data_IF_125734824272
#
_entry.id   IF_125734824272
#
_cell.length_a   1.000
_cell.length_b   1.000
_cell.length_c   1.000
_cell.angle_alpha   90.00
_cell.angle_beta   90.00
_cell.angle_gamma   90.00
#
_symmetry.space_group_name_H-M   'P 1'
#
loop_
_entity.id
_entity.type
_entity.pdbx_description
1 polymer ?
#
# COMPACT_ATOMS: atom_id res chain seq x y z
N UNK A 1 0.86 15.47 12.74
CA UNK A 1 1.35 14.06 12.28
C UNK A 1 0.81 12.74 12.64
N UNK A 2 -0.40 12.43 11.95
CA UNK A 2 -1.46 11.52 12.40
C UNK A 2 -0.95 10.01 12.52
N UNK A 3 -1.53 9.35 13.50
CA UNK A 3 -1.49 8.31 13.61
C UNK A 3 -1.01 7.32 12.70
N UNK A 4 -1.46 7.39 11.64
CA UNK A 4 -1.94 6.55 10.26
C UNK A 4 -0.46 6.80 9.74
N UNK A 5 -0.37 7.54 9.43
CA UNK A 5 0.98 7.98 8.60
C UNK A 5 1.76 7.35 9.30
N UNK A 6 1.99 7.32 10.85
CA UNK A 6 3.59 6.57 11.71
C UNK A 6 3.42 4.90 11.30
N UNK A 7 2.00 4.92 11.32
CA UNK A 7 1.65 3.37 10.95
C UNK A 7 2.56 3.36 9.58
N UNK A 8 1.47 3.40 8.48
CA UNK A 8 2.31 3.44 6.97
C UNK A 8 3.89 3.12 7.11
N UNK A 9 4.18 4.18 7.33
CA UNK A 9 5.91 4.03 7.38
C UNK A 9 6.80 3.41 8.33
N UNK A 10 5.67 2.79 9.38
CA UNK A 10 6.11 1.43 10.21
C UNK A 10 5.93 0.11 9.34
N UNK A 11 4.96 0.12 8.72
CA UNK A 11 5.08 -1.15 7.68
C UNK A 11 5.74 -0.95 6.43
N UNK A 12 6.01 0.10 5.84
CA UNK A 12 7.14 0.09 4.85
C UNK A 12 8.63 0.04 5.17
N UNK A 13 8.89 0.44 6.73
CA UNK A 13 10.44 0.11 7.05
C UNK A 13 10.65 -1.85 7.59
N UNK A 14 9.61 -2.03 7.78
CA UNK A 14 9.41 -3.08 7.77
C UNK A 14 9.26 -4.44 6.10
N UNK A 15 8.55 -3.95 5.78
CA UNK A 15 8.96 -4.16 4.00
C UNK A 15 9.86 -3.99 3.56
N UNK A 16 10.59 -2.92 3.79
CA UNK A 16 12.43 -2.62 3.25
C UNK A 16 13.13 -3.47 3.73
N UNK A 17 13.09 -3.68 5.23
CA UNK A 17 13.83 -5.15 5.68
C UNK A 17 13.17 -6.80 5.42
N UNK A 18 12.42 -7.08 4.86
CA UNK A 18 12.08 -8.11 4.42
C UNK A 18 12.97 -8.19 2.61
N UNK A 19 12.39 -7.15 2.28
CA UNK A 19 13.38 -7.01 0.93
C UNK A 19 14.99 -7.69 0.84
N UNK A 20 15.16 -6.41 1.85
CA UNK A 20 16.74 -7.45 1.59
C UNK A 20 16.84 -8.61 2.42
N UNK A 21 16.27 -9.33 3.37
CA UNK A 21 16.28 -10.61 3.70
C UNK A 21 16.12 -11.52 2.25
N UNK A 22 15.14 -11.11 1.21
CA UNK A 22 15.29 -11.72 -0.13
C UNK A 22 16.28 -11.49 -0.80
N UNK A 23 16.47 -10.61 -0.96
CA UNK A 23 18.56 -10.57 -1.36
C UNK A 23 18.97 -10.99 -1.05
N UNK A 24 19.91 -11.24 0.53
CA UNK A 24 20.33 -12.13 0.96
C UNK A 24 19.98 -13.50 0.18
N UNK A 25 18.82 -14.27 0.59
CA UNK A 25 17.88 -15.79 0.33
C UNK A 25 18.66 -15.66 -1.30
N UNK A 26 18.63 -15.03 -1.85
CA UNK A 26 18.96 -15.02 -3.75
C UNK A 26 20.71 -15.55 -3.45
N UNK A 27 21.37 -14.52 -2.49
CA UNK A 27 22.81 -14.14 -2.83
C UNK A 27 23.26 -15.86 -1.84
N UNK A 28 22.54 -16.16 -1.13
CA UNK A 28 22.61 -17.46 -0.40
C UNK A 28 22.43 -18.40 -1.21
N UNK A 29 21.73 -18.90 -2.87
CA UNK A 29 21.25 -19.62 -3.38
C UNK A 29 19.96 -20.72 -2.32
N UNK A 30 19.25 -20.36 -1.66
CA UNK A 30 17.89 -20.46 -0.76
C UNK A 30 17.26 -21.15 -1.80
N UNK A 31 16.33 -21.84 -1.35
CA UNK A 31 14.96 -22.82 -2.35
C UNK A 31 13.92 -21.65 -2.97
N UNK A 32 14.06 -22.01 -4.38
CA UNK A 32 13.12 -20.97 -5.19
C UNK A 32 11.51 -20.82 -4.27
N UNK A 33 11.45 -21.52 -3.86
CA UNK A 33 9.67 -21.75 -2.82
C UNK A 33 9.68 -21.23 -1.90
N UNK A 34 10.59 -20.75 -0.74
CA UNK A 34 10.97 -20.20 0.18
C UNK A 34 10.83 -18.64 -0.22
N UNK A 35 11.82 -18.24 -1.27
CA UNK A 35 11.88 -16.70 -1.75
C UNK A 35 10.37 -16.33 -1.98
N UNK A 36 9.78 -17.07 -3.24
CA UNK A 36 8.48 -16.87 -3.49
C UNK A 36 7.63 -16.63 -2.61
N UNK A 37 7.77 -17.35 -1.73
CA UNK A 37 6.92 -17.36 -0.14
C UNK A 37 7.48 -16.03 0.92
N UNK A 38 8.36 -15.37 0.95
CA UNK A 38 8.94 -14.10 1.25
C UNK A 38 8.25 -12.92 -0.16
N UNK A 39 8.39 -13.33 -0.90
CA UNK A 39 7.86 -11.93 -2.12
C UNK A 39 6.35 -12.01 -2.23
N UNK A 40 5.41 -13.23 -1.88
CA UNK A 40 4.21 -13.25 -1.62
C UNK A 40 3.66 -12.31 -0.13
N UNK A 41 4.80 -12.41 1.13
CA UNK A 41 4.48 -11.77 1.97
C UNK A 41 4.38 -10.16 1.75
N UNK A 42 5.57 -10.17 1.03
CA UNK A 42 6.08 -8.67 1.14
C UNK A 42 4.73 -8.11 -0.15
N UNK A 43 4.57 -8.57 -0.72
CA UNK A 43 3.42 -8.00 -1.89
C UNK A 43 2.26 -7.74 -0.46
N UNK A 44 1.67 -8.92 0.08
CA UNK A 44 0.91 -8.35 0.62
C UNK A 44 0.51 -7.50 2.11
N UNK A 45 1.95 -6.93 2.07
CA UNK A 45 2.34 -5.77 2.74
C UNK A 45 2.40 -4.40 2.13
N UNK A 46 2.39 -4.75 1.36
CA UNK A 46 2.28 -3.60 -0.21
C UNK A 46 0.71 -3.32 0.01
N UNK A 47 0.33 -4.26 -0.52
CA UNK A 47 -1.36 -4.09 -0.80
C UNK A 47 -2.08 -3.57 0.15
N UNK A 48 -1.95 -3.80 1.55
CA UNK A 48 -2.29 -2.88 2.85
C UNK A 48 -1.90 -1.86 2.95
N UNK A 49 -0.79 -1.75 2.64
CA UNK A 49 -0.10 0.06 2.62
C UNK A 49 -1.00 0.93 1.28
N UNK A 50 -1.14 0.20 0.52
CA UNK A 50 -1.79 1.07 -0.47
C UNK A 50 -3.43 1.10 -0.34
N UNK A 51 -4.13 0.31 0.37
CA UNK A 51 -5.11 0.26 0.84
C UNK A 51 -5.49 1.52 1.93
N UNK A 52 -4.78 1.35 2.95
CA UNK A 52 -5.02 2.73 3.96
C UNK A 52 -4.67 3.89 3.29
N UNK A 53 -3.42 4.31 2.21
CA UNK A 53 -2.91 5.44 1.99
C UNK A 53 -4.59 5.71 0.98
N UNK A 54 -5.36 4.68 0.06
CA UNK A 54 -6.55 5.30 -0.77
C UNK A 54 -7.33 5.37 0.28
N UNK A 55 -7.61 4.88 1.23
CA UNK A 55 -8.76 5.18 2.26
C UNK A 55 -8.96 6.14 2.84
N UNK A 56 -7.68 7.01 3.15
CA UNK A 56 -7.10 8.01 3.97
C UNK A 56 -7.59 9.23 2.90
N UNK A 57 -7.48 9.19 1.34
CA UNK A 57 -8.03 9.64 0.14
C UNK A 57 -9.06 10.15 0.27
N UNK A 58 -10.22 8.89 -0.05
CA UNK A 58 -11.53 8.94 0.45
C UNK A 58 -12.01 9.42 1.43
N UNK A 59 -11.62 9.13 2.78
CA UNK A 59 -12.43 10.24 3.85
C UNK A 59 -12.31 11.65 3.52
N UNK A 60 -10.48 11.93 3.27
CA UNK A 60 -10.66 13.09 2.65
C UNK A 60 -11.31 13.88 1.08
N UNK A 61 -12.19 12.95 0.92
CA UNK A 61 -12.59 13.48 -0.08
C UNK A 61 -14.02 13.71 0.51
N UNK A 62 -14.48 13.21 1.45
CA UNK A 62 -15.77 13.66 1.95
C UNK A 62 -15.49 14.40 3.37
N UNK A 63 -14.52 14.77 3.93
CA UNK A 63 -14.52 15.93 4.78
C UNK A 63 -13.77 17.36 3.99
N UNK A 64 -13.61 16.91 2.92
CA UNK A 64 -13.34 18.53 2.34
C UNK A 64 -14.23 18.04 0.79
N UNK A 65 -15.36 18.46 0.73
CA UNK A 65 -16.20 18.42 -1.09
C UNK A 65 -16.55 19.64 -1.11
N UNK A 66 -15.91 19.35 -2.53
CA UNK A 66 -15.88 20.64 -3.51
C UNK A 66 -17.61 20.85 -3.81
N UNK A 67 -17.42 22.35 -4.35
CA UNK A 67 -18.91 22.53 -4.59
C UNK A 67 -19.39 22.31 -5.96
N UNK A 68 -18.58 21.72 -6.66
CA UNK A 68 -18.92 20.93 -8.03
C UNK A 68 -19.09 19.09 -7.32
N UNK A 69 -20.47 18.92 -7.82
CA UNK A 69 -20.84 17.31 -7.21
C UNK A 69 -20.17 16.34 -8.73
N UNK A 70 -19.77 17.17 -10.01
CA UNK A 70 -19.08 16.42 -11.20
C UNK A 70 -17.79 16.42 -10.45
N UNK A 71 -16.61 17.34 -9.95
CA UNK A 71 -15.80 17.24 -9.81
C UNK A 71 -15.62 16.35 -8.36
N UNK A 72 -16.40 16.52 -7.61
CA UNK A 72 -16.41 14.97 -6.83
C UNK A 72 -16.36 13.99 -6.79
N UNK A 73 -17.31 13.33 -7.65
CA UNK A 73 -18.16 12.46 -8.17
C UNK A 73 -16.52 11.95 -8.81
N UNK A 74 -15.68 12.64 -9.94
CA UNK A 74 -14.24 12.48 -10.23
C UNK A 74 -13.59 12.13 -9.28
N UNK A 75 -12.99 12.74 -8.10
CA UNK A 75 -12.49 12.62 -7.25
C UNK A 75 -12.34 11.44 -6.92
N UNK A 76 -13.87 11.14 -5.96
CA UNK A 76 -14.06 9.90 -5.65
C UNK A 76 -13.82 8.18 -6.53
N UNK A 77 -14.43 8.38 -7.84
CA UNK A 77 -14.35 7.26 -8.84
C UNK A 77 -12.91 7.19 -9.06
N UNK A 78 -11.38 8.64 -9.08
CA UNK A 78 -10.29 8.18 -8.87
C UNK A 78 -9.31 7.51 -7.64
N UNK A 79 -9.69 7.77 -6.66
CA UNK A 79 -9.69 6.95 -5.18
C UNK A 79 -10.12 5.44 -6.15
N UNK A 80 -11.49 5.13 -6.15
CA UNK A 80 -11.45 3.58 -6.42
C UNK A 80 -10.87 3.10 -7.43
N UNK A 81 -11.04 3.39 -8.34
CA UNK A 81 -10.10 2.66 -9.49
C UNK A 81 -8.62 2.63 -8.79
N UNK A 82 -8.14 2.99 -7.55
CA UNK A 82 -6.87 2.62 -7.25
C UNK A 82 -6.71 1.41 -6.78
N UNK A 83 -7.83 1.18 -6.33
CA UNK A 83 -7.94 -0.31 -5.58
C UNK A 83 -8.55 -0.94 -6.49
N UNK A 84 -9.63 -1.53 -7.27
CA UNK A 84 -10.09 -1.94 -7.91
C UNK A 84 -9.10 -2.36 -9.49
N UNK A 85 -8.01 -1.68 -10.10
CA UNK A 85 -7.32 -2.21 -10.74
C UNK A 85 -6.05 -3.06 -10.35
N UNK A 86 -6.62 -4.60 -10.08
CA UNK A 86 -6.03 -5.47 -10.07
C UNK A 86 -5.68 -6.32 -11.44
#
# INVERSE_FOLDING_TARGET
>A
MTAEKKKVINRLKRTEGQIRGVQKMIEEEQECVDIVTQLSAIRSSIDRVMGVIVAENLMHCFEEPVESSEEQARKLRKAIDMIVKK
#
